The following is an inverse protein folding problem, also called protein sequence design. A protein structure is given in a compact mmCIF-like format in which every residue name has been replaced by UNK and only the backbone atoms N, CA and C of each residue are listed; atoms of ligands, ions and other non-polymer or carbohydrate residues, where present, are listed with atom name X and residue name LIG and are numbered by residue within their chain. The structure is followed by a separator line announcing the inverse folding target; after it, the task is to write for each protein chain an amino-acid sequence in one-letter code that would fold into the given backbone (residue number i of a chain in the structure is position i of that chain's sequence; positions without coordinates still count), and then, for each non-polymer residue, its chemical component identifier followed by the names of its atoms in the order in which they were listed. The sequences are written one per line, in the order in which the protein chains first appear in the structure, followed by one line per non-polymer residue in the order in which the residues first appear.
data_IF_703048749424
#
_entry.id   IF_703048749424
#
_cell.length_a   1.000
_cell.length_b   1.000
_cell.length_c   1.000
_cell.angle_alpha   90.00
_cell.angle_beta   90.00
_cell.angle_gamma   90.00
#
_symmetry.space_group_name_H-M   'P 1'
#
loop_
_entity.id
_entity.type
_entity.pdbx_description
1 polymer ?
#
# COMPACT_ATOMS: atom_id res chain seq x y z
N UNK A 1 -6.81 -4.92 53.53
CA UNK A 1 -7.99 -4.45 53.23
C UNK A 1 -8.06 -3.51 52.03
N UNK A 2 -6.78 -2.57 52.03
CA UNK A 2 -6.65 -1.62 51.15
C UNK A 2 -6.76 -1.90 49.42
N UNK A 3 -5.98 -3.72 49.58
CA UNK A 3 -5.63 -3.54 47.93
C UNK A 3 -6.69 -4.41 47.28
N UNK A 4 -7.91 -4.73 47.92
CA UNK A 4 -9.20 -4.87 47.24
C UNK A 4 -9.99 -3.55 46.73
N UNK A 5 -9.67 -2.95 47.10
CA UNK A 5 -10.36 -1.51 47.01
C UNK A 5 -10.07 -0.84 45.24
N UNK A 6 -8.58 -1.14 45.86
CA UNK A 6 -8.00 -0.58 44.18
C UNK A 6 -8.43 -1.61 42.81
N UNK A 7 -8.70 -2.94 43.23
CA UNK A 7 -8.76 -3.79 42.15
C UNK A 7 -10.46 -3.35 41.48
N UNK A 8 -10.94 -3.34 42.02
CA UNK A 8 -12.52 -2.75 42.24
C UNK A 8 -13.01 -1.69 41.68
N UNK A 9 -11.86 -0.43 41.64
CA UNK A 9 -12.10 0.71 41.09
C UNK A 9 -11.64 0.64 39.68
N UNK A 10 -10.40 -0.44 39.58
CA UNK A 10 -10.13 -0.24 37.95
C UNK A 10 -11.09 -1.44 37.12
N UNK A 11 -11.79 -2.06 37.77
CA UNK A 11 -12.77 -3.39 36.98
C UNK A 11 -13.65 -2.22 36.31
N UNK A 12 -14.42 -1.26 37.24
CA UNK A 12 -15.69 -0.49 36.68
C UNK A 12 -15.18 0.17 35.90
N UNK A 13 -13.93 1.00 36.05
CA UNK A 13 -13.82 1.66 34.57
C UNK A 13 -13.57 1.48 33.30
N UNK A 14 -12.97 -0.51 33.19
CA UNK A 14 -12.52 -0.72 32.06
C UNK A 14 -13.96 -1.09 31.59
N UNK A 15 -15.08 -1.32 32.42
CA UNK A 15 -16.53 -1.23 31.49
C UNK A 15 -17.06 -0.48 31.16
N UNK A 16 -17.00 0.37 31.73
CA UNK A 16 -17.76 1.84 31.05
C UNK A 16 -17.50 2.15 29.97
N UNK A 17 -15.82 1.91 29.67
CA UNK A 17 -15.48 2.31 28.42
C UNK A 17 -15.81 1.28 27.00
N UNK A 18 -15.89 0.13 27.63
CA UNK A 18 -16.17 -0.98 26.57
C UNK A 18 -17.75 -0.34 26.31
N UNK A 19 -18.47 -0.14 27.05
CA UNK A 19 -19.67 0.25 26.02
C UNK A 19 -20.35 1.48 25.79
N UNK A 20 -19.00 2.35 26.16
CA UNK A 20 -19.08 3.91 25.14
C UNK A 20 -18.71 3.06 23.49
N UNK A 21 -17.80 2.16 23.48
CA UNK A 21 -17.18 2.01 22.02
C UNK A 21 -18.75 1.28 21.31
N UNK A 22 -18.65 0.56 21.77
CA UNK A 22 -20.13 -0.34 20.96
C UNK A 22 -21.36 0.28 20.71
N UNK A 23 -21.43 1.40 21.52
CA UNK A 23 -22.59 2.22 21.04
C UNK A 23 -22.24 2.92 19.47
N UNK A 24 -20.67 3.69 19.41
CA UNK A 24 -20.27 4.02 18.75
C UNK A 24 -20.62 3.62 17.11
N UNK A 25 -20.18 2.30 17.39
CA UNK A 25 -20.15 1.27 16.14
C UNK A 25 -21.37 1.01 15.38
N UNK A 26 -22.86 1.32 16.08
CA UNK A 26 -23.82 0.89 15.58
C UNK A 26 -24.37 2.30 14.53
N UNK A 27 -23.79 3.22 15.12
CA UNK A 27 -24.16 4.67 14.35
C UNK A 27 -23.55 4.98 12.72
N UNK A 28 -22.95 4.23 13.00
CA UNK A 28 -21.57 4.69 11.42
C UNK A 28 -21.93 3.65 10.33
N UNK A 29 -22.91 2.16 10.59
CA UNK A 29 -23.23 1.99 9.70
C UNK A 29 -24.16 2.87 8.85
N UNK A 30 -25.86 3.10 10.18
CA UNK A 30 -26.53 3.79 9.56
C UNK A 30 -26.32 5.02 8.73
N UNK A 31 -25.35 5.80 8.63
CA UNK A 31 -24.66 6.89 7.76
C UNK A 31 -24.28 6.18 6.26
N UNK A 32 -23.04 5.66 6.14
CA UNK A 32 -23.20 4.67 5.31
C UNK A 32 -24.11 4.39 3.95
N UNK A 33 -25.33 3.69 4.67
CA UNK A 33 -26.17 2.96 3.75
C UNK A 33 -27.46 3.69 3.30
N UNK A 34 -27.40 5.36 3.90
CA UNK A 34 -28.29 6.68 3.47
C UNK A 34 -27.61 7.50 2.56
N UNK A 35 -26.53 7.39 2.18
CA UNK A 35 -25.88 7.98 1.03
C UNK A 35 -25.88 7.04 -0.15
N UNK A 36 -26.33 6.24 -0.60
CA UNK A 36 -26.39 5.29 -1.72
C UNK A 36 -27.68 5.47 -2.40
N UNK A 37 -28.43 5.69 -1.55
CA UNK A 37 -30.19 5.42 -2.00
C UNK A 37 -30.65 6.97 -2.58
N UNK A 38 -29.97 7.88 -2.03
CA UNK A 38 -30.22 9.24 -2.73
C UNK A 38 -29.72 9.57 -4.43
N UNK A 39 -28.40 8.63 -4.73
CA UNK A 39 -28.14 8.81 -6.06
C UNK A 39 -28.76 8.17 -6.78
N UNK A 40 -29.65 7.74 -6.62
CA UNK A 40 -30.63 6.57 -7.97
C UNK A 40 -31.83 7.22 -8.87
N UNK A 41 -31.53 8.68 -8.72
CA UNK A 41 -33.33 9.31 -9.05
C UNK A 41 -32.80 10.54 -9.66
N UNK A 42 -31.64 10.62 -10.72
CA UNK A 42 -31.30 11.81 -11.30
C UNK A 42 -30.15 11.62 -12.18
N UNK A 43 -30.59 10.74 -13.27
CA UNK A 43 -29.65 10.88 -15.01
C UNK A 43 -30.77 10.51 -16.05
N UNK A 44 -31.82 11.39 -15.88
CA UNK A 44 -32.32 10.89 -17.41
C UNK A 44 -31.92 11.92 -18.99
N UNK A 45 -31.44 10.87 -19.53
CA UNK A 45 -30.92 11.65 -21.05
C UNK A 45 -30.26 12.78 -21.65
N UNK A 46 -28.68 12.81 -21.67
CA UNK A 46 -28.40 13.45 -22.94
C UNK A 46 -28.06 12.36 -23.67
N UNK A 47 -28.06 12.86 -25.00
CA UNK A 47 -27.75 11.82 -26.26
C UNK A 47 -26.42 11.43 -26.89
N UNK A 48 -26.04 10.52 -27.94
CA UNK A 48 -25.59 10.33 -28.19
C UNK A 48 -24.50 11.14 -28.80
N UNK A 49 -23.42 11.08 -28.78
CA UNK A 49 -21.98 11.69 -29.99
C UNK A 49 -21.28 9.95 -29.58
N UNK A 50 -20.29 10.04 -30.84
CA UNK A 50 -19.55 8.82 -31.30
C UNK A 50 -18.58 8.79 -30.20
N UNK A 51 -18.34 7.54 -29.87
CA UNK A 51 -17.05 6.61 -28.85
C UNK A 51 -15.97 6.28 -30.67
N UNK A 52 -15.33 7.05 -30.72
CA UNK A 52 -14.21 6.78 -31.28
C UNK A 52 -13.33 5.74 -30.58
N UNK A 53 -13.04 4.58 -31.04
CA UNK A 53 -12.11 3.36 -30.19
C UNK A 53 -10.42 4.07 -29.76
N UNK A 54 -10.60 4.50 -28.70
CA UNK A 54 -9.63 4.48 -28.01
C UNK A 54 -8.35 3.85 -28.15
N UNK A 55 -8.06 3.47 -29.17
CA UNK A 55 -6.42 2.40 -28.88
C UNK A 55 -5.17 2.79 -28.33
N UNK A 56 -5.71 3.36 -27.10
CA UNK A 56 -5.13 4.15 -25.75
C UNK A 56 -4.70 2.72 -24.85
N UNK A 57 -3.87 2.12 -25.32
CA UNK A 57 -2.91 1.58 -24.16
C UNK A 57 -2.29 2.10 -23.37
N UNK A 58 -2.68 2.15 -21.76
CA UNK A 58 -2.75 2.61 -20.78
C UNK A 58 -0.86 3.11 -20.40
N UNK A 59 -0.11 3.72 -21.16
CA UNK A 59 1.21 4.24 -20.13
C UNK A 59 1.16 4.65 -19.37
N UNK A 60 1.54 3.60 -18.05
CA UNK A 60 1.98 4.04 -16.83
C UNK A 60 3.22 4.67 -16.77
N UNK A 61 3.78 5.80 -16.36
CA UNK A 61 4.84 6.76 -15.99
C UNK A 61 5.79 5.44 -15.29
N UNK A 62 7.13 5.49 -16.20
CA UNK A 62 8.39 4.95 -15.16
C UNK A 62 9.01 5.73 -14.47
N UNK A 63 9.28 5.42 -12.97
CA UNK A 63 10.08 6.13 -12.18
C UNK A 63 11.29 5.65 -12.05
N UNK A 64 12.03 6.76 -11.61
CA UNK A 64 14.03 6.20 -11.62
C UNK A 64 13.53 6.09 -9.82
N UNK A 65 14.89 5.40 -9.36
CA UNK A 65 14.41 4.94 -7.84
C UNK A 65 15.12 6.30 -7.17
N UNK A 66 15.83 6.61 -8.11
CA UNK A 66 16.02 7.74 -7.01
C UNK A 66 15.18 9.22 -7.23
N UNK A 67 14.13 9.34 -7.62
CA UNK A 67 13.25 10.26 -7.75
C UNK A 67 11.91 9.36 -6.77
N UNK A 68 11.84 8.40 -6.31
CA UNK A 68 11.35 7.80 -5.41
C UNK A 68 11.34 7.94 -4.15
N UNK A 69 12.62 8.01 -3.81
CA UNK A 69 13.19 8.35 -2.66
C UNK A 69 13.34 9.45 -2.71
N UNK A 70 12.90 10.78 -3.10
CA UNK A 70 12.79 12.07 -3.00
C UNK A 70 11.05 12.43 -2.94
N UNK A 71 10.23 11.31 -3.12
CA UNK A 71 8.99 11.82 -3.33
C UNK A 71 8.11 11.66 -1.59
N UNK A 72 7.42 12.80 -1.12
CA UNK A 72 7.25 12.59 0.20
C UNK A 72 6.03 12.03 0.37
N UNK A 73 5.18 11.46 -0.68
CA UNK A 73 3.79 10.55 -0.64
C UNK A 73 4.24 9.40 -0.49
N UNK A 74 4.22 8.53 0.47
CA UNK A 74 4.11 7.15 1.28
C UNK A 74 2.94 6.71 0.87
N UNK A 75 2.41 5.25 0.52
CA UNK A 75 1.25 4.52 0.37
C UNK A 75 1.10 5.21 -1.14
N UNK A 76 1.49 5.25 -2.69
CA UNK A 76 1.39 5.51 -3.49
C UNK A 76 1.57 4.17 -4.32
N UNK A 77 1.06 3.77 -5.13
CA UNK A 77 1.30 2.70 -6.65
C UNK A 77 2.58 3.53 -7.73
N UNK A 78 3.57 2.95 -7.42
CA UNK A 78 4.86 3.64 -8.14
C UNK A 78 5.33 2.63 -9.36
N UNK A 79 5.88 2.25 -10.26
CA UNK A 79 6.28 2.04 -11.40
C UNK A 79 7.87 2.11 -11.68
N UNK A 80 8.48 0.70 -11.31
CA UNK A 80 10.06 0.62 -11.68
C UNK A 80 10.38 0.01 -13.07
N UNK A 81 11.69 0.48 -13.23
CA UNK A 81 12.12 -0.66 -14.61
C UNK A 81 14.34 -1.01 -13.60
N UNK A 82 14.24 -2.04 -13.70
CA UNK A 82 15.70 -2.22 -13.25
C UNK A 82 15.70 -3.65 -13.68
N UNK A 83 17.35 -4.01 -13.07
CA UNK A 83 17.67 -5.32 -12.95
C UNK A 83 17.75 -5.94 -11.42
N UNK A 84 17.13 -7.12 -11.38
CA UNK A 84 17.85 -7.81 -10.21
C UNK A 84 19.38 -8.29 -10.13
N UNK A 85 19.65 -7.73 -8.43
CA UNK A 85 21.19 -7.77 -8.25
C UNK A 85 20.92 -8.64 -7.01
N UNK A 86 20.62 -8.67 -5.75
CA UNK A 86 20.38 -9.65 -4.79
C UNK A 86 18.73 -10.07 -4.84
N UNK A 87 18.62 -11.39 -4.08
CA UNK A 87 17.63 -11.86 -3.44
C UNK A 87 18.13 -12.26 -2.07
N UNK A 88 17.19 -12.22 -1.24
CA UNK A 88 17.16 -12.23 0.43
C UNK A 88 15.47 -13.26 0.13
N UNK A 89 15.57 -14.29 0.67
CA UNK A 89 14.41 -14.88 1.45
C UNK A 89 14.02 -14.26 2.94
N UNK A 90 12.25 -14.25 2.87
CA UNK A 90 12.42 -13.88 3.96
C UNK A 90 11.14 -15.08 4.41
N UNK A 91 10.42 -14.82 5.27
CA UNK A 91 9.81 -16.21 6.07
C UNK A 91 8.65 -16.47 5.44
N UNK A 92 7.57 -15.78 5.06
CA UNK A 92 6.39 -15.52 4.14
C UNK A 92 6.32 -14.96 2.49
N UNK A 93 8.06 -14.26 2.35
CA UNK A 93 8.04 -13.26 1.30
C UNK A 93 9.49 -13.60 1.09
N UNK A 94 9.85 -12.80 -0.05
CA UNK A 94 11.03 -12.61 -0.59
C UNK A 94 10.95 -10.93 -0.75
N UNK A 95 12.66 -10.47 -0.75
CA UNK A 95 13.12 -9.16 -0.93
C UNK A 95 14.11 -9.15 -2.14
N UNK A 96 13.52 -8.64 -3.30
CA UNK A 96 14.97 -8.15 -4.27
C UNK A 96 15.06 -7.14 -4.14
N UNK A 97 16.63 -6.59 -4.34
CA UNK A 97 17.52 -5.75 -4.83
C UNK A 97 17.06 -5.51 -6.32
N UNK A 98 16.57 -4.44 -6.78
CA UNK A 98 16.30 -4.13 -7.68
C UNK A 98 17.31 -2.60 -8.12
N UNK A 99 18.29 -2.77 -8.99
CA UNK A 99 18.86 -1.66 -9.38
C UNK A 99 19.04 -1.47 -10.78
N UNK A 100 18.86 0.33 -10.84
CA UNK A 100 18.52 1.04 -11.98
C UNK A 100 19.90 2.02 -12.23
N UNK A 101 19.86 2.80 -13.12
CA UNK A 101 21.33 3.45 -13.64
C UNK A 101 21.08 4.61 -12.48
N UNK A 102 20.27 4.95 -12.03
CA UNK A 102 20.03 6.14 -10.65
C UNK A 102 20.88 5.67 -9.10
N UNK A 103 19.90 4.13 -9.04
CA UNK A 103 20.06 3.42 -7.68
C UNK A 103 20.26 2.83 -7.44
N UNK A 104 19.68 1.76 -6.12
CA UNK A 104 18.80 0.30 -5.89
C UNK A 104 17.94 0.64 -4.47
N UNK A 105 16.71 -0.21 -5.14
CA UNK A 105 15.92 -0.09 -4.16
C UNK A 105 15.65 -1.78 -3.20
N UNK A 106 14.80 -2.00 -2.47
CA UNK A 106 14.28 -3.22 -2.09
C UNK A 106 12.57 -3.52 -2.33
N UNK A 107 12.08 -4.48 -3.03
CA UNK A 107 10.83 -4.74 -3.49
C UNK A 107 10.48 -6.10 -2.44
N UNK A 108 9.55 -6.22 -2.03
CA UNK A 108 9.34 -7.20 -0.80
C UNK A 108 8.15 -7.47 -1.96
N UNK A 109 7.83 -9.15 -2.31
CA UNK A 109 7.12 -9.49 -3.37
C UNK A 109 6.84 -11.38 -2.49
N UNK A 110 5.03 -11.38 -2.58
CA UNK A 110 5.17 -13.00 -1.95
C UNK A 110 5.57 -13.82 -2.41
N UNK A 111 5.45 -14.51 -2.16
CA UNK A 111 5.83 -16.56 -2.41
C UNK A 111 5.69 -16.90 -3.55
N UNK A 112 4.92 -16.59 -3.79
CA UNK A 112 4.33 -16.89 -5.48
C UNK A 112 5.28 -15.92 -6.94
N UNK A 113 5.74 -15.11 -6.61
CA UNK A 113 6.56 -14.57 -7.67
C UNK A 113 8.37 -15.05 -7.11
N UNK A 114 8.74 -15.31 -8.45
CA UNK A 114 10.35 -15.52 -8.33
C UNK A 114 11.27 -14.99 -9.62
N UNK A 115 12.22 -14.09 -9.26
CA UNK A 115 12.57 -13.56 -10.28
C UNK A 115 14.14 -14.10 -10.31
N UNK A 116 14.76 -13.77 -11.06
CA UNK A 116 16.04 -14.87 -11.55
C UNK A 116 17.20 -13.53 -11.49
N UNK A 117 18.48 -13.88 -10.76
CA UNK A 117 19.67 -12.93 -10.60
C UNK A 117 19.69 -11.97 -12.04
N UNK A 118 20.25 -10.98 -12.31
CA UNK A 118 20.60 -10.34 -13.73
C UNK A 118 19.62 -10.19 -14.70
N UNK A 119 18.38 -10.26 -14.41
CA UNK A 119 16.76 -10.46 -14.91
C UNK A 119 16.24 -8.81 -14.80
N UNK A 120 16.29 -8.23 -16.22
CA UNK A 120 15.66 -6.76 -16.02
C UNK A 120 13.92 -7.19 -16.23
N UNK A 121 13.40 -6.12 -14.74
CA UNK A 121 12.34 -6.35 -14.91
C UNK A 121 11.19 -5.00 -14.69
N UNK A 122 9.97 -4.62 -15.34
CA UNK A 122 9.33 -3.83 -14.74
C UNK A 122 8.37 -4.18 -13.90
N UNK A 123 8.54 -3.48 -13.07
CA UNK A 123 7.47 -3.64 -11.73
C UNK A 123 6.74 -1.97 -11.02
N UNK A 124 5.60 -3.32 -10.67
CA UNK A 124 4.82 -1.51 -10.15
C UNK A 124 4.25 -2.15 -8.59
N UNK A 125 4.67 -1.37 -7.84
CA UNK A 125 4.41 -1.77 -6.42
C UNK A 125 4.07 -0.45 -5.44
N UNK A 126 3.30 -0.67 -4.16
CA UNK A 126 3.26 0.62 -3.31
C UNK A 126 4.52 0.66 -3.28
N UNK A 127 4.86 2.51 -2.51
CA UNK A 127 6.13 2.86 -2.13
C UNK A 127 5.40 2.50 -0.20
N UNK A 128 6.82 2.48 0.40
CA UNK A 128 6.83 2.59 1.79
C UNK A 128 7.99 3.06 1.77
N UNK A 129 7.79 3.53 3.07
CA UNK A 129 9.06 3.77 4.40
C UNK A 129 8.97 3.38 5.64
N UNK A 130 10.07 2.43 5.93
CA UNK A 130 10.62 1.57 7.42
C UNK A 130 11.22 2.98 7.65
N UNK A 131 10.99 3.40 8.95
CA UNK A 131 11.79 3.99 9.91
C UNK A 131 12.40 3.22 10.75
N UNK A 132 13.84 3.34 10.92
CA UNK A 132 14.48 2.09 11.64
C UNK A 132 15.83 3.94 12.59
N UNK A 133 14.89 4.11 13.92
CA UNK A 133 15.54 5.09 14.59
C UNK A 133 17.32 4.47 15.43
N UNK A 134 18.03 4.85 14.51
CA UNK A 134 19.10 4.51 15.83
C UNK A 134 19.90 5.62 16.66
N UNK A 135 19.85 5.29 18.01
CA UNK A 135 20.65 6.59 19.16
C UNK A 135 20.07 8.12 18.33
N UNK A 136 18.85 8.12 17.51
CA UNK A 136 18.08 9.08 17.47
C UNK A 136 18.46 10.02 16.32
N UNK A 137 18.79 9.19 15.39
CA UNK A 137 18.99 9.09 13.88
C UNK A 137 17.75 7.92 12.82
N UNK A 138 17.33 9.17 11.80
CA UNK A 138 16.42 8.08 11.50
C UNK A 138 17.39 7.43 10.23
N UNK A 139 17.85 6.49 10.05
CA UNK A 139 17.82 5.13 8.99
C UNK A 139 17.64 4.82 8.34
N UNK A 140 16.09 4.88 8.25
CA UNK A 140 14.93 4.31 7.77
C UNK A 140 15.17 4.52 5.62
N UNK A 141 14.84 3.24 5.20
CA UNK A 141 14.49 3.01 3.86
C UNK A 141 13.67 2.79 3.36
N UNK A 142 13.56 3.57 2.00
CA UNK A 142 12.23 3.33 0.92
C UNK A 142 12.29 1.96 0.64
N UNK A 143 11.06 1.27 0.38
CA UNK A 143 10.66 -0.18 -0.13
C UNK A 143 9.86 0.07 -0.81
N UNK A 144 9.48 -1.05 -2.01
CA UNK A 144 8.36 -1.76 -2.57
C UNK A 144 7.77 -2.64 -2.28
N UNK A 145 6.26 -2.98 -1.62
CA UNK A 145 5.95 -3.82 -1.16
C UNK A 145 5.07 -4.20 -2.71
N UNK A 146 4.45 -5.20 -3.69
CA UNK A 146 3.68 -5.83 -4.33
C UNK A 146 2.49 -6.00 -3.62
N UNK A 147 1.16 -4.95 -4.40
CA UNK A 147 0.26 -6.00 -4.02
C UNK A 147 0.11 -7.46 -4.61
N UNK A 148 -0.85 -8.61 -4.06
CA UNK A 148 -0.57 -9.84 -4.19
C UNK A 148 -1.61 -10.00 -6.21
N UNK A 149 -1.99 -8.67 -6.44
CA UNK A 149 -2.70 -9.30 -8.05
C UNK A 149 -1.67 -8.12 -8.61
N UNK A 150 -0.59 -7.49 -8.46
CA UNK A 150 0.71 -6.93 -9.32
C UNK A 150 0.98 -7.72 -10.48
N UNK A 151 0.77 -7.13 -11.81
CA UNK A 151 0.76 -7.32 -13.59
C UNK A 151 2.52 -7.04 -13.15
N UNK A 152 3.10 -8.40 -13.24
CA UNK A 152 4.70 -7.80 -13.71
C UNK A 152 4.73 -8.24 -15.46
N UNK A 153 5.06 -6.64 -15.95
CA UNK A 153 5.46 -6.45 -17.14
C UNK A 153 7.05 -6.95 -17.34
N UNK A 154 7.23 -7.79 -18.61
CA UNK A 154 8.34 -8.07 -19.26
C UNK A 154 9.04 -6.56 -19.56
N UNK A 155 9.98 -6.63 -18.71
CA UNK A 155 11.26 -5.24 -19.02
C UNK A 155 11.95 -5.09 -20.59
N UNK A 156 12.12 -3.85 -21.03
CA UNK A 156 12.50 -3.72 -22.26
C UNK A 156 14.17 -4.15 -22.63
N UNK A 157 14.57 -4.96 -23.24
CA UNK A 157 15.48 -5.54 -24.05
C UNK A 157 16.56 -4.13 -24.12
#
# INVERSE_FOLDING_TARGET
MLLLLVELSAKIHCQKIIGLIRNKFHDIQLIFMNSLYASLLSFSLVTATGCHPVNGGLVTPVFSIQEIKQQENLNQLVTIEGKIVKTVPLLNSQAYQIQDNSSSIWVVVGNKLQFNPGQTVRLQGILKYQNITVEGDDWGEFYLEMPDDSLILPGKK
#
